data_IF_930434319586
#
_entry.id   IF_930434319586
#
_cell.length_a   1.000
_cell.length_b   1.000
_cell.length_c   1.000
_cell.angle_alpha   90.00
_cell.angle_beta   90.00
_cell.angle_gamma   90.00
#
_symmetry.space_group_name_H-M   'P 1'
#
loop_
_entity.id
_entity.type
_entity.pdbx_description
1 polymer ?
#
# COMPACT_ATOMS: atom_id res chain seq x y z
N UNK A 1 -23.98 -13.89 56.03
CA UNK A 1 -24.91 -12.55 56.50
C UNK A 1 -25.97 -13.28 57.09
N UNK A 2 -26.89 -13.73 57.13
CA UNK A 2 -27.91 -14.78 58.01
C UNK A 2 -27.35 -14.86 59.30
N UNK A 3 -26.12 -15.23 59.62
CA UNK A 3 -25.54 -16.10 60.85
C UNK A 3 -25.66 -14.76 61.66
N UNK A 4 -25.10 -13.74 61.41
CA UNK A 4 -24.63 -12.43 62.12
C UNK A 4 -25.82 -11.80 62.77
N UNK A 5 -26.73 -11.80 61.47
CA UNK A 5 -27.74 -10.98 61.89
C UNK A 5 -28.64 -12.10 63.08
N UNK A 6 -28.80 -13.49 63.26
CA UNK A 6 -29.24 -14.08 64.14
C UNK A 6 -28.78 -13.77 65.66
N UNK A 7 -27.22 -14.19 65.47
CA UNK A 7 -26.27 -13.38 66.91
C UNK A 7 -26.81 -11.98 67.26
N UNK A 8 -26.81 -10.98 66.67
CA UNK A 8 -27.08 -9.87 66.79
C UNK A 8 -29.05 -9.75 67.60
N UNK A 9 -29.57 -10.72 67.14
CA UNK A 9 -31.10 -10.60 67.71
C UNK A 9 -30.63 -11.14 68.80
N UNK A 10 -30.22 -12.49 69.39
CA UNK A 10 -30.20 -13.19 70.53
C UNK A 10 -30.24 -12.73 71.64
N UNK A 11 -29.65 -11.63 72.32
CA UNK A 11 -29.49 -11.19 73.32
C UNK A 11 -30.28 -10.15 73.51
N UNK A 12 -31.11 -9.80 72.34
CA UNK A 12 -32.54 -8.95 72.80
C UNK A 12 -33.60 -9.13 73.35
N UNK A 13 -33.79 -10.79 72.23
CA UNK A 13 -34.97 -12.22 73.06
C UNK A 13 -34.78 -12.48 74.66
N UNK A 14 -33.65 -12.00 74.93
CA UNK A 14 -32.84 -12.59 76.16
C UNK A 14 -33.61 -11.57 77.29
N UNK A 15 -33.10 -10.46 76.60
CA UNK A 15 -33.48 -9.41 77.78
C UNK A 15 -34.84 -9.01 78.54
N UNK A 16 -35.67 -9.23 76.76
CA UNK A 16 -37.33 -9.02 76.63
C UNK A 16 -37.99 -9.85 77.97
N UNK A 17 -37.21 -11.24 77.82
CA UNK A 17 -38.14 -12.13 78.84
C UNK A 17 -38.40 -11.87 80.48
N UNK A 18 -37.24 -11.25 80.97
CA UNK A 18 -37.18 -10.85 82.25
C UNK A 18 -36.81 -9.61 83.07
N UNK A 19 -37.96 -9.12 83.68
CA UNK A 19 -37.48 -7.87 84.35
C UNK A 19 -38.95 -7.30 84.92
N UNK A 20 -39.77 -7.68 86.07
CA UNK A 20 -41.07 -7.14 86.41
C UNK A 20 -40.62 -6.10 87.21
N UNK A 21 -41.79 -5.15 86.62
CA UNK A 21 -41.86 -3.92 87.53
C UNK A 21 -42.39 -2.94 87.08
N UNK A 22 -43.91 -2.56 87.37
CA UNK A 22 -44.92 -2.03 86.56
C UNK A 22 -44.67 -0.69 85.79
N UNK A 23 -43.59 0.08 86.11
CA UNK A 23 -43.53 1.43 85.73
C UNK A 23 -41.96 1.51 84.77
N UNK A 24 -41.39 0.69 85.06
CA UNK A 24 -40.01 0.73 83.99
C UNK A 24 -40.29 -0.18 83.01
N UNK A 25 -40.95 -1.21 82.81
CA UNK A 25 -41.10 -1.92 81.61
C UNK A 25 -41.14 -1.15 80.39
N UNK A 26 -41.77 0.04 80.36
CA UNK A 26 -42.13 0.69 78.87
C UNK A 26 -40.88 1.51 78.76
N UNK A 27 -39.95 1.66 79.73
CA UNK A 27 -38.90 3.28 79.47
C UNK A 27 -37.75 2.18 78.92
N UNK A 28 -37.65 1.12 79.92
CA UNK A 28 -36.81 -0.39 79.19
C UNK A 28 -36.44 -0.85 78.14
N UNK A 29 -37.95 -1.00 77.97
CA UNK A 29 -38.40 -1.40 76.28
C UNK A 29 -38.12 -0.56 75.62
N UNK A 30 -38.58 0.34 75.75
CA UNK A 30 -38.19 1.69 74.94
C UNK A 30 -36.94 2.03 74.40
N UNK A 31 -36.12 1.47 75.14
CA UNK A 31 -34.61 2.07 75.12
C UNK A 31 -33.78 0.79 74.47
N UNK A 32 -34.30 -0.53 74.91
CA UNK A 32 -34.13 -1.46 74.34
C UNK A 32 -34.16 -2.03 72.81
N UNK A 33 -35.80 -1.26 72.11
CA UNK A 33 -36.28 -1.55 70.70
C UNK A 33 -35.41 -0.47 70.72
N UNK A 34 -35.43 0.91 70.73
CA UNK A 34 -34.24 2.35 70.02
C UNK A 34 -32.59 1.69 69.73
N UNK A 35 -32.08 1.07 70.50
CA UNK A 35 -30.74 0.35 70.51
C UNK A 35 -30.74 -0.76 69.45
N UNK A 36 -32.12 -2.00 69.50
CA UNK A 36 -31.94 -2.63 68.55
C UNK A 36 -31.70 -2.19 66.93
N UNK A 37 -33.07 -1.19 66.77
CA UNK A 37 -33.24 -0.72 65.78
C UNK A 37 -31.91 0.41 65.27
N UNK A 38 -31.15 0.86 65.85
CA UNK A 38 -29.85 1.72 65.78
C UNK A 38 -29.00 0.72 65.07
N UNK A 39 -29.08 -0.33 65.78
CA UNK A 39 -27.98 -1.53 65.52
C UNK A 39 -28.26 -2.15 63.86
N UNK A 40 -29.69 -2.72 63.90
CA UNK A 40 -30.38 -2.70 62.68
C UNK A 40 -30.11 -2.33 61.63
N UNK A 41 -30.33 -1.02 61.86
CA UNK A 41 -30.43 0.29 60.50
C UNK A 41 -28.78 0.03 60.59
N UNK A 42 -27.59 0.34 61.12
CA UNK A 42 -26.51 0.14 60.95
C UNK A 42 -26.01 -0.78 60.22
N UNK A 43 -26.34 -2.24 60.67
CA UNK A 43 -26.12 -3.31 59.80
C UNK A 43 -27.18 -3.41 58.35
N UNK A 44 -27.95 -2.81 58.09
CA UNK A 44 -28.55 -2.64 56.85
C UNK A 44 -27.92 -1.48 55.99
N UNK A 45 -27.89 -0.74 56.73
CA UNK A 45 -27.52 0.55 55.52
C UNK A 45 -26.06 0.33 55.07
N UNK A 46 -25.24 -0.47 55.78
CA UNK A 46 -23.97 -0.68 55.08
C UNK A 46 -24.67 -1.71 53.48
N UNK A 47 -24.68 -3.02 53.37
CA UNK A 47 -25.00 -3.92 53.05
C UNK A 47 -26.24 -2.77 51.38
N UNK A 48 -26.90 -2.62 52.26
CA UNK A 48 -28.09 -1.64 50.94
C UNK A 48 -27.04 -0.56 50.52
N UNK A 49 -26.52 0.16 51.02
CA UNK A 49 -25.34 1.53 50.45
C UNK A 49 -24.14 0.33 48.93
N UNK A 50 -24.04 -0.93 49.78
CA UNK A 50 -22.85 -1.67 48.99
C UNK A 50 -23.85 -2.08 47.54
N UNK A 51 -24.83 -2.66 47.40
CA UNK A 51 -25.92 -2.81 46.36
C UNK A 51 -25.93 -1.80 45.87
N UNK A 52 -26.73 -0.51 45.84
CA UNK A 52 -26.53 0.33 44.96
C UNK A 52 -25.25 1.02 44.86
N UNK A 53 -24.17 1.18 45.08
CA UNK A 53 -23.24 1.38 44.55
C UNK A 53 -22.62 0.38 43.20
N UNK A 54 -22.59 -1.18 43.60
CA UNK A 54 -22.41 -2.04 42.36
C UNK A 54 -23.44 -1.72 41.45
N UNK A 55 -24.67 -1.24 41.61
CA UNK A 55 -25.71 -0.99 40.13
C UNK A 55 -25.28 0.09 39.67
N UNK A 56 -24.51 1.33 40.61
CA UNK A 56 -24.34 2.08 39.80
C UNK A 56 -22.95 2.12 39.01
N UNK A 57 -21.85 1.57 39.87
CA UNK A 57 -20.82 1.00 39.22
C UNK A 57 -20.96 0.44 37.60
N UNK A 58 -21.79 -1.01 37.76
CA UNK A 58 -22.29 -1.48 36.94
C UNK A 58 -22.47 -0.96 35.68
N UNK A 59 -23.76 0.07 35.57
CA UNK A 59 -24.28 0.99 34.51
C UNK A 59 -22.89 1.89 34.67
N UNK A 60 -22.51 2.74 35.20
CA UNK A 60 -21.34 3.43 34.47
C UNK A 60 -20.38 2.67 33.86
N UNK A 61 -19.59 1.63 34.03
CA UNK A 61 -19.19 0.62 32.85
C UNK A 61 -19.55 0.52 32.22
N UNK A 62 -20.64 -0.20 32.17
CA UNK A 62 -21.92 -0.56 30.63
C UNK A 62 -22.03 0.77 29.86
N UNK A 63 -22.15 1.45 30.28
CA UNK A 63 -22.57 2.84 29.43
C UNK A 63 -21.08 3.48 29.20
N UNK A 64 -19.61 2.89 30.21
CA UNK A 64 -18.47 3.80 29.39
C UNK A 64 -18.06 2.66 28.04
N UNK A 65 -18.16 1.42 28.83
CA UNK A 65 -17.81 0.08 27.64
C UNK A 65 -18.35 0.30 25.96
N UNK A 66 -19.76 0.81 26.53
CA UNK A 66 -20.84 1.12 24.64
C UNK A 66 -20.19 1.94 24.39
N UNK A 67 -19.84 3.54 24.96
CA UNK A 67 -18.87 4.19 24.31
C UNK A 67 -17.85 4.10 24.31
N UNK A 68 -16.96 2.94 24.29
CA UNK A 68 -15.74 2.80 24.42
C UNK A 68 -15.72 1.92 22.74
N UNK A 69 -16.57 0.94 22.73
CA UNK A 69 -16.85 0.06 21.62
C UNK A 69 -17.36 0.57 20.40
N UNK A 70 -18.51 2.06 21.00
CA UNK A 70 -19.19 2.54 19.91
C UNK A 70 -18.05 3.68 19.03
N UNK A 71 -17.29 4.47 19.83
CA UNK A 71 -15.83 5.07 19.52
C UNK A 71 -15.04 4.13 18.22
N UNK A 72 -14.67 2.84 19.09
CA UNK A 72 -13.41 2.38 18.45
C UNK A 72 -13.96 1.92 17.31
N UNK A 73 -15.31 1.49 17.03
CA UNK A 73 -16.05 1.15 15.83
C UNK A 73 -16.47 2.28 14.77
N UNK A 74 -16.35 3.37 15.14
CA UNK A 74 -16.57 4.50 14.33
C UNK A 74 -15.14 4.66 13.76
N UNK A 75 -14.02 4.77 14.61
CA UNK A 75 -12.57 5.23 14.68
C UNK A 75 -11.99 4.46 13.05
N UNK A 76 -12.37 2.76 13.45
CA UNK A 76 -12.13 1.74 12.22
C UNK A 76 -12.95 1.74 11.53
N UNK A 77 -14.21 2.91 11.66
CA UNK A 77 -15.12 2.65 9.72
C UNK A 77 -14.26 3.58 9.43
N UNK A 78 -14.12 5.04 10.10
CA UNK A 78 -13.02 6.21 9.16
C UNK A 78 -12.04 5.62 8.71
N UNK A 79 -11.39 5.24 9.23
CA UNK A 79 -9.68 4.48 9.09
C UNK A 79 -10.07 3.72 8.03
N UNK A 80 -10.87 2.35 7.67
CA UNK A 80 -11.17 2.02 6.91
C UNK A 80 -11.37 2.59 5.75
N UNK A 81 -12.51 3.79 5.75
CA UNK A 81 -13.05 4.17 4.90
C UNK A 81 -12.15 5.64 4.13
N UNK A 82 -10.97 5.89 5.15
CA UNK A 82 -10.09 6.61 4.71
C UNK A 82 -8.78 5.90 3.95
N UNK A 83 -8.36 4.50 3.68
CA UNK A 83 -7.69 3.25 3.42
C UNK A 83 -8.50 3.35 2.02
N UNK A 84 -9.62 2.90 2.24
CA UNK A 84 -10.36 2.77 0.77
C UNK A 84 -10.33 4.08 -0.25
N UNK A 85 -10.44 5.18 0.06
CA UNK A 85 -10.13 6.55 -0.42
C UNK A 85 -8.69 6.28 -0.96
N UNK A 86 -7.99 6.52 -0.49
CA UNK A 86 -6.31 6.01 -0.68
C UNK A 86 -6.33 5.45 -1.69
N UNK A 87 -6.48 4.07 -1.36
CA UNK A 87 -6.19 3.42 -2.23
C UNK A 87 -7.44 3.45 -3.99
N UNK A 88 -8.10 4.00 -3.64
CA UNK A 88 -8.93 3.99 -5.07
C UNK A 88 -8.03 5.49 -5.96
N UNK A 89 -7.73 6.11 -4.98
CA UNK A 89 -6.61 8.08 -5.70
C UNK A 89 -5.48 7.18 -6.16
N UNK A 90 -4.55 6.18 -5.08
CA UNK A 90 -3.62 5.54 -5.76
C UNK A 90 -3.82 4.77 -6.67
N UNK A 91 -4.81 3.95 -7.02
CA UNK A 91 -4.80 2.83 -8.20
C UNK A 91 -5.42 4.27 -9.59
N UNK A 92 -6.22 5.26 -8.65
CA UNK A 92 -6.60 5.97 -10.34
C UNK A 92 -5.59 6.89 -10.76
N UNK A 93 -4.17 7.14 -10.01
CA UNK A 93 -3.05 7.80 -10.15
C UNK A 93 -2.17 7.30 -11.05
N UNK A 94 -1.90 5.47 -10.52
CA UNK A 94 -1.11 4.28 -11.12
C UNK A 94 -1.52 4.08 -12.60
N UNK A 95 -2.79 4.15 -13.07
CA UNK A 95 -3.49 3.87 -13.81
C UNK A 95 -3.48 5.20 -15.22
N UNK A 96 -3.32 6.06 -15.21
CA UNK A 96 -2.78 7.25 -15.40
C UNK A 96 -1.28 7.67 -15.36
N UNK A 97 -0.93 7.11 -14.82
CA UNK A 97 0.73 7.14 -14.47
C UNK A 97 1.15 6.28 -15.59
N UNK A 98 0.62 5.30 -15.73
CA UNK A 98 0.73 3.63 -16.44
C UNK A 98 0.52 3.97 -18.02
N UNK A 99 -0.98 4.48 -18.21
CA UNK A 99 -1.28 5.02 -20.00
C UNK A 99 0.28 6.16 -20.44
N UNK A 100 0.06 7.05 -19.39
CA UNK A 100 1.23 8.33 -20.52
C UNK A 100 2.80 7.71 -20.30
N UNK A 101 2.75 6.19 -19.40
CA UNK A 101 3.98 6.07 -19.55
C UNK A 101 3.89 5.33 -21.34
N UNK A 102 2.79 4.48 -21.35
CA UNK A 102 2.95 3.40 -22.61
C UNK A 102 2.90 4.47 -23.57
N UNK A 103 1.86 5.72 -23.29
CA UNK A 103 2.05 6.56 -24.58
C UNK A 103 3.50 7.14 -25.21
N UNK A 104 4.00 7.69 -23.68
CA UNK A 104 5.79 8.16 -24.08
C UNK A 104 6.36 7.15 -24.80
N UNK A 105 6.29 5.76 -24.25
CA UNK A 105 7.03 4.71 -24.56
C UNK A 105 6.60 4.27 -26.29
N UNK A 106 5.36 3.84 -26.53
CA UNK A 106 5.26 3.75 -27.92
C UNK A 106 5.43 5.27 -28.56
N UNK A 107 5.43 6.63 -28.50
CA UNK A 107 5.71 7.11 -29.15
C UNK A 107 7.53 7.66 -29.22
N UNK A 108 8.54 7.06 -28.30
CA UNK A 108 9.69 6.77 -28.08
C UNK A 108 10.54 5.38 -29.30
N UNK A 109 9.80 4.87 -28.73
CA UNK A 109 9.94 3.56 -30.03
C UNK A 109 9.46 3.07 -31.22
N UNK A 110 8.41 4.38 -31.72
CA UNK A 110 8.22 4.92 -32.68
C UNK A 110 9.16 5.60 -33.79
N UNK A 111 9.65 6.61 -32.55
CA UNK A 111 10.83 7.54 -33.43
C UNK A 111 12.14 6.94 -33.58
N UNK A 112 12.53 5.86 -32.37
CA UNK A 112 14.04 5.92 -32.00
C UNK A 112 13.80 4.57 -33.96
N UNK A 113 12.97 4.21 -34.06
CA UNK A 113 12.45 3.05 -35.34
C UNK A 113 12.72 3.94 -36.52
N UNK A 114 12.01 5.16 -36.59
CA UNK A 114 12.00 5.88 -37.62
C UNK A 114 13.55 6.20 -37.91
N UNK A 115 14.19 6.73 -36.65
CA UNK A 115 15.60 7.47 -36.89
C UNK A 115 16.59 6.09 -37.48
N UNK A 116 16.12 4.88 -36.61
CA UNK A 116 16.84 3.61 -37.31
C UNK A 116 16.77 3.55 -38.65
N UNK A 117 15.48 3.42 -38.85
CA UNK A 117 14.88 3.33 -40.54
C UNK A 117 15.66 4.26 -41.40
N UNK A 118 15.98 5.40 -41.19
CA UNK A 118 16.77 6.64 -41.66
C UNK A 118 18.32 6.02 -42.17
N UNK A 119 19.03 6.11 -41.11
CA UNK A 119 20.18 5.67 -40.81
C UNK A 119 20.48 4.13 -41.72
N UNK A 120 19.68 3.07 -41.80
CA UNK A 120 19.71 2.24 -42.01
C UNK A 120 19.36 2.95 -44.00
N UNK A 121 18.85 3.43 -44.44
CA UNK A 121 18.35 3.39 -45.74
C UNK A 121 19.57 5.13 -46.21
N UNK A 122 20.36 5.75 -45.82
CA UNK A 122 21.42 6.12 -45.92
C UNK A 122 22.49 5.76 -46.02
N UNK A 123 22.95 4.71 -44.90
CA UNK A 123 24.17 3.88 -45.14
C UNK A 123 23.94 2.85 -46.39
N UNK A 124 22.70 1.97 -47.10
CA UNK A 124 22.75 1.35 -47.62
C UNK A 124 22.44 1.97 -49.21
N UNK A 125 22.43 3.47 -49.29
CA UNK A 125 22.49 4.47 -50.43
C UNK A 125 24.22 4.47 -50.19
N UNK A 126 24.72 4.86 -49.39
CA UNK A 126 26.32 5.26 -49.38
C UNK A 126 26.78 3.70 -49.87
N UNK A 127 26.47 2.61 -49.43
CA UNK A 127 27.52 1.86 -49.51
C UNK A 127 27.11 1.04 -51.21
N UNK A 128 26.01 1.25 -51.79
CA UNK A 128 25.20 1.02 -53.32
C UNK A 128 26.39 1.76 -54.14
N UNK A 129 26.56 3.23 -53.45
CA UNK A 129 27.41 4.66 -54.56
C UNK A 129 28.99 4.07 -54.38
N UNK A 130 29.24 3.63 -52.96
CA UNK A 130 30.45 3.29 -52.81
C UNK A 130 30.84 1.79 -53.62
N UNK A 131 30.07 1.06 -53.91
CA UNK A 131 29.93 -0.30 -54.52
C UNK A 131 29.47 0.13 -56.25
N UNK A 132 29.53 0.80 -56.75
CA UNK A 132 29.00 1.26 -58.05
C UNK A 132 29.89 1.84 -58.55
N UNK A 133 30.37 2.51 -58.00
CA UNK A 133 31.96 3.22 -58.28
C UNK A 133 33.03 2.72 -58.39
N UNK A 134 33.41 1.89 -57.36
CA UNK A 134 34.46 0.06 -57.16
C UNK A 134 34.22 -0.79 -58.37
N UNK A 135 32.88 -1.14 -58.80
CA UNK A 135 32.59 -1.84 -60.04
C UNK A 135 33.15 -1.24 -60.95
N UNK A 136 32.55 -0.16 -61.43
CA UNK A 136 33.05 0.62 -62.56
C UNK A 136 34.50 0.66 -63.11
N UNK A 137 35.46 1.63 -61.69
CA UNK A 137 36.31 1.20 -61.77
C UNK A 137 37.30 -0.27 -62.15
N UNK A 138 36.83 -1.09 -61.43
CA UNK A 138 36.76 -2.43 -61.57
C UNK A 138 36.90 -3.35 -63.32
N UNK A 139 35.75 -3.03 -63.38
CA UNK A 139 35.48 -3.47 -64.97
C UNK A 139 35.79 -2.55 -66.08
N UNK A 140 36.32 -1.00 -65.57
CA UNK A 140 37.01 -0.26 -66.67
C UNK A 140 38.57 -0.66 -66.48
N UNK A 141 38.92 -1.10 -65.60
CA UNK A 141 40.78 -1.66 -65.26
C UNK A 141 40.88 -3.25 -66.16
N UNK A 142 39.88 -3.98 -66.02
CA UNK A 142 39.63 -5.22 -66.54
C UNK A 142 39.61 -5.29 -68.06
N UNK A 143 38.93 -4.36 -68.37
CA UNK A 143 39.19 -3.67 -69.84
C UNK A 143 40.48 -3.29 -70.54
N UNK A 144 40.26 -2.26 -69.52
CA UNK A 144 42.20 -1.98 -70.15
C UNK A 144 43.11 -2.89 -70.10
N UNK A 145 43.33 -3.46 -69.34
CA UNK A 145 44.03 -4.87 -69.23
C UNK A 145 44.10 -6.21 -70.51
N UNK A 146 43.05 -5.94 -70.57
CA UNK A 146 42.35 -7.13 -71.56
C UNK A 146 42.79 -6.54 -73.01
N UNK A 147 42.55 -5.32 -73.09
CA UNK A 147 43.00 -4.61 -74.41
C UNK A 147 44.76 -4.59 -74.17
N UNK A 148 45.48 -4.33 -72.60
CA UNK A 148 46.65 -4.36 -73.20
C UNK A 148 47.18 -6.01 -73.08
N UNK A 149 47.11 -6.96 -73.08
CA UNK A 149 47.42 -8.15 -72.37
C UNK A 149 47.07 -8.52 -73.87
N UNK A 150 45.89 -8.51 -75.03
CA UNK A 150 45.19 -8.92 -75.99
C UNK A 150 46.66 -8.38 -76.74
N UNK A 151 47.37 -8.89 -77.58
CA UNK A 151 48.60 -8.50 -78.39
C UNK A 151 48.44 -7.00 -79.70
N UNK A 152 47.34 -6.68 -79.70
CA UNK A 152 46.50 -5.42 -80.27
C UNK A 152 47.94 -4.71 -80.73
N UNK A 153 48.41 -4.24 -79.29
CA UNK A 153 49.57 -3.02 -79.14
C UNK A 153 50.68 -3.52 -79.48
N UNK A 154 51.14 -4.35 -79.23
CA UNK A 154 52.36 -4.89 -79.79
C UNK A 154 52.62 -5.18 -81.30
N UNK A 155 51.73 -4.55 -82.25
CA UNK A 155 51.94 -4.75 -83.54
C UNK A 155 52.34 -3.28 -84.20
N UNK A 156 52.07 -2.33 -82.79
CA UNK A 156 52.10 -0.68 -83.69
C UNK A 156 53.84 -1.16 -83.48
N UNK A 157 54.34 -1.39 -82.74
CA UNK A 157 55.93 -0.92 -82.64
C UNK A 157 56.76 -1.39 -84.19
N UNK A 158 56.03 -2.84 -84.53
CA UNK A 158 56.86 -3.45 -85.67
C UNK A 158 56.11 -2.24 -86.92
N UNK A 159 54.73 -2.38 -87.14
CA UNK A 159 54.39 -1.36 -88.07
C UNK A 159 54.43 0.13 -88.33
N UNK A 160 55.26 0.70 -87.30
CA UNK A 160 55.99 2.00 -87.02
C UNK A 160 57.49 1.23 -87.82
N UNK A 161 58.12 0.49 -87.52
CA UNK A 161 59.54 0.76 -88.19
C UNK A 161 59.30 0.62 -89.71
N UNK A 162 58.21 -0.50 -90.26
CA UNK A 162 57.82 -0.67 -91.16
C UNK A 162 57.48 0.43 -92.49
N UNK A 163 56.60 1.36 -91.98
CA UNK A 163 56.07 2.57 -92.37
C UNK A 163 57.12 3.47 -92.61
N UNK A 164 58.18 4.02 -91.71
CA UNK A 164 59.26 4.61 -91.54
C UNK A 164 60.30 4.18 -92.41
N UNK A 165 60.82 2.71 -92.67
CA UNK A 165 61.57 2.06 -93.82
C UNK A 165 61.26 2.19 -95.47
N UNK A 166 59.95 2.61 -95.55
CA UNK A 166 58.86 2.53 -96.82
C UNK A 166 58.72 3.76 -97.38
N UNK A 167 59.06 5.04 -96.25
CA UNK A 167 59.20 6.37 -96.58
C UNK A 167 60.42 6.89 -96.81
N UNK A 168 61.34 5.92 -96.33
CA UNK A 168 63.18 6.52 -96.80
C UNK A 168 63.48 5.59 -98.08
N UNK A 169 63.41 4.25 -98.67
CA UNK A 169 63.49 3.87 -99.66
C UNK A 169 62.39 3.78 -100.97
#
# INVERSE_FOLDING_TARGET
MRIKILLLVLPFFAFASEHGGVNYDIIERALNFLLFFGILLYFIAKPLKDLYQSRIDKIAGKLESIQEKLRASKLKKDDALKRVEEAKLNASSLVETARKEAVNLAQKVKKDAELEMANIQKSFKDQKDFEERKTTKNVVSEILNDIFASDSLKVDQKELINIILKKVG
#
